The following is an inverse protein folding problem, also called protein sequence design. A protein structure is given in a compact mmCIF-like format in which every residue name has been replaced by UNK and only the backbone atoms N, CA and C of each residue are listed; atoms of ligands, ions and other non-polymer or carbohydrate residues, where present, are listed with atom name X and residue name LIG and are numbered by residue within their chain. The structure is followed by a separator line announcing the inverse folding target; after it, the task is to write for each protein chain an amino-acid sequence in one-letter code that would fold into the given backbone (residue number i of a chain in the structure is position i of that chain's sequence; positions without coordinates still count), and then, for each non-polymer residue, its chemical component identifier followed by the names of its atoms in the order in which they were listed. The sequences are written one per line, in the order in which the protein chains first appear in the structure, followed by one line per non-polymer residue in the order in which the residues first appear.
data_IF_709245797648
#
_entry.id   IF_709245797648
#
_cell.length_a   1.000
_cell.length_b   1.000
_cell.length_c   1.000
_cell.angle_alpha   90.00
_cell.angle_beta   90.00
_cell.angle_gamma   90.00
#
_symmetry.space_group_name_H-M   'P 1'
#
loop_
_entity.id
_entity.type
_entity.pdbx_description
1 polymer ?
#
# COMPACT_ATOMS: atom_id res chain seq x y z
N UNK A 1 12.67 -8.14 1.68
CA UNK A 1 12.69 -7.09 2.59
C UNK A 1 13.82 -6.31 2.36
N UNK A 2 15.09 -7.38 2.89
CA UNK A 2 16.65 -6.77 2.65
C UNK A 2 16.91 -6.07 1.50
N UNK A 3 16.63 -6.78 0.55
CA UNK A 3 17.24 -6.58 -0.86
C UNK A 3 16.32 -5.25 -1.35
N UNK A 4 14.79 -4.91 -1.27
CA UNK A 4 14.57 -3.39 -1.17
C UNK A 4 15.03 -2.49 -0.11
N UNK A 5 14.90 -2.71 1.29
CA UNK A 5 15.96 -1.92 1.36
C UNK A 5 17.92 -1.49 1.07
N UNK A 6 18.28 -2.59 0.28
CA UNK A 6 19.06 -2.20 0.07
C UNK A 6 19.35 -1.21 -1.41
N UNK A 7 18.65 -2.14 -2.19
CA UNK A 7 17.86 -0.62 -3.52
C UNK A 7 17.36 0.60 -3.04
N UNK A 8 16.98 0.81 -1.94
CA UNK A 8 16.50 2.25 -1.54
C UNK A 8 17.74 2.60 -1.25
N UNK A 9 18.82 2.33 -0.36
CA UNK A 9 19.77 2.38 0.17
C UNK A 9 20.92 3.49 -0.77
N UNK A 10 20.74 2.56 -1.67
CA UNK A 10 22.00 2.75 -3.31
C UNK A 10 21.32 3.47 -4.13
N UNK A 11 19.82 3.83 -4.11
CA UNK A 11 19.17 4.43 -4.91
C UNK A 11 18.76 5.76 -5.22
N UNK A 12 18.57 5.74 -3.99
CA UNK A 12 17.38 7.03 -3.14
C UNK A 12 18.37 8.14 -3.11
N UNK A 13 17.92 9.24 -3.49
CA UNK A 13 18.27 10.18 -3.55
C UNK A 13 17.79 12.06 -2.24
N UNK A 14 18.60 12.87 -2.14
CA UNK A 14 18.02 13.46 -1.38
C UNK A 14 17.24 14.54 -2.01
N UNK A 15 16.09 14.25 -2.28
CA UNK A 15 14.85 15.16 -3.07
C UNK A 15 13.42 15.50 -2.53
N UNK A 16 12.68 16.51 -2.49
CA UNK A 16 12.07 16.59 -1.71
C UNK A 16 10.57 15.64 -2.84
N UNK A 17 9.82 15.48 -1.68
CA UNK A 17 8.65 14.88 -2.46
C UNK A 17 8.05 15.84 -3.57
N UNK A 18 7.60 15.27 -4.86
CA UNK A 18 6.84 16.12 -5.71
C UNK A 18 5.26 16.18 -5.72
N UNK A 19 4.88 16.05 -4.22
CA UNK A 19 3.49 16.24 -4.14
C UNK A 19 2.37 15.84 -4.74
N UNK A 20 2.78 15.05 -5.57
CA UNK A 20 1.71 14.62 -6.64
C UNK A 20 1.48 12.67 -6.42
N UNK A 21 0.33 12.35 -6.15
CA UNK A 21 -0.49 11.41 -6.01
C UNK A 21 -0.50 10.34 -7.56
N UNK A 22 0.30 9.58 -7.65
CA UNK A 22 -0.01 8.56 -9.03
C UNK A 22 0.09 7.33 -8.97
N UNK A 23 -1.03 6.36 -9.70
CA UNK A 23 -1.23 4.58 -9.85
C UNK A 23 0.44 4.68 -10.48
N UNK A 24 0.42 3.63 -10.56
CA UNK A 24 1.58 2.81 -11.23
C UNK A 24 1.55 2.93 -13.02
N UNK A 25 0.08 3.24 -13.48
CA UNK A 25 0.36 3.89 -14.57
C UNK A 25 0.74 4.99 -14.95
N UNK A 26 0.86 5.66 -13.77
CA UNK A 26 1.89 7.27 -14.08
C UNK A 26 3.01 7.02 -14.55
N UNK A 27 3.66 6.19 -13.71
CA UNK A 27 5.10 6.21 -13.82
C UNK A 27 6.26 5.50 -14.89
N UNK A 28 6.93 6.30 -15.58
CA UNK A 28 8.08 5.50 -16.60
C UNK A 28 7.89 4.43 -16.86
N UNK A 29 7.30 3.66 -15.88
CA UNK A 29 7.57 2.05 -16.25
C UNK A 29 6.54 1.13 -15.74
N UNK A 30 5.17 1.75 -16.93
CA UNK A 30 3.90 1.80 -15.73
C UNK A 30 4.04 0.00 -17.01
N UNK A 31 4.34 -0.15 -17.97
CA UNK A 31 4.15 -1.39 -18.43
C UNK A 31 4.53 -2.46 -17.71
N UNK A 32 5.47 -2.40 -16.84
CA UNK A 32 6.27 -3.22 -16.03
C UNK A 32 4.97 -3.94 -14.87
N UNK A 33 4.08 -3.61 -14.79
CA UNK A 33 2.82 -3.39 -13.94
C UNK A 33 1.79 -3.92 -14.51
N UNK A 34 2.29 -5.05 -15.46
CA UNK A 34 1.08 -5.89 -16.27
C UNK A 34 1.47 -7.07 -15.95
N UNK A 35 0.16 -8.12 -16.16
CA UNK A 35 0.48 -9.45 -16.53
C UNK A 35 0.75 -9.61 -14.78
N UNK A 36 1.68 -10.45 -14.73
CA UNK A 36 2.64 -11.43 -13.20
C UNK A 36 3.20 -10.41 -12.43
N UNK A 37 3.38 -9.21 -13.27
CA UNK A 37 3.82 -7.66 -11.78
C UNK A 37 2.52 -7.00 -11.89
N UNK A 38 1.35 -7.68 -11.65
CA UNK A 38 0.10 -6.91 -11.00
C UNK A 38 0.19 -6.29 -10.05
N UNK A 39 -0.42 -5.14 -9.17
CA UNK A 39 -0.30 -4.96 -8.14
C UNK A 39 -1.01 -6.24 -7.12
N UNK A 40 -0.80 -7.06 -6.69
CA UNK A 40 -1.99 -7.79 -5.89
C UNK A 40 -2.13 -7.48 -4.61
N UNK A 41 -3.62 -6.50 -5.10
CA UNK A 41 -4.41 -6.11 -4.19
C UNK A 41 -5.60 -7.15 -3.69
N UNK A 42 -5.70 -8.12 -3.67
CA UNK A 42 -7.03 -8.89 -3.59
C UNK A 42 -7.19 -9.30 -2.14
N UNK A 43 -6.16 -9.62 -2.04
CA UNK A 43 -6.50 -10.59 -0.44
C UNK A 43 -6.47 -9.46 0.71
N UNK A 44 -6.45 -7.93 0.31
CA UNK A 44 -7.02 -7.04 0.82
C UNK A 44 -8.30 -6.92 0.84
N UNK A 45 -8.63 -6.70 -0.77
CA UNK A 45 -10.26 -6.51 -0.67
C UNK A 45 -11.47 -7.91 -0.32
N UNK A 46 -10.77 -8.74 0.06
CA UNK A 46 -11.41 -9.91 0.55
C UNK A 46 -11.59 -9.73 1.67
N UNK A 47 -10.77 -9.37 2.77
CA UNK A 47 -10.86 -9.02 3.85
C UNK A 47 -11.32 -8.00 4.04
N UNK A 48 -10.81 -6.81 3.54
CA UNK A 48 -11.69 -5.19 4.13
C UNK A 48 -12.52 -4.75 2.97
N UNK A 49 -12.85 -5.44 2.14
CA UNK A 49 -13.95 -4.63 1.11
C UNK A 49 -15.17 -4.23 1.84
N UNK A 50 -15.43 -4.96 2.80
CA UNK A 50 -16.39 -4.19 3.09
C UNK A 50 -16.40 -4.81 4.37
N UNK A 51 -15.34 -4.22 4.98
CA UNK A 51 -15.34 -3.83 6.36
C UNK A 51 -14.22 -2.77 6.79
N UNK A 52 -14.55 -1.69 6.35
CA UNK A 52 -13.53 -0.49 6.21
C UNK A 52 -12.80 -0.16 7.91
N UNK A 53 -13.75 -0.38 8.62
CA UNK A 53 -12.96 -0.48 10.37
C UNK A 53 -12.18 -1.11 10.63
N UNK A 54 -12.67 -2.07 10.34
CA UNK A 54 -11.14 -3.53 10.28
C UNK A 54 -9.77 -2.91 9.57
N UNK A 55 -10.23 -2.40 8.37
CA UNK A 55 -9.19 -1.35 7.75
C UNK A 55 -8.07 -0.71 8.34
N UNK A 56 -8.89 0.15 8.81
CA UNK A 56 -8.49 1.65 9.81
C UNK A 56 -7.84 0.90 10.52
N UNK A 57 -8.30 0.13 11.63
CA UNK A 57 -7.94 -0.40 13.07
C UNK A 57 -6.38 -0.85 12.80
N UNK A 58 -6.54 -1.85 11.30
CA UNK A 58 -5.01 -2.45 11.41
C UNK A 58 -3.85 -1.66 10.92
N UNK A 59 -4.47 -0.39 9.91
CA UNK A 59 -3.35 0.19 9.53
C UNK A 59 -3.42 1.65 10.36
N UNK A 60 -4.24 1.79 11.73
CA UNK A 60 -3.29 2.32 12.66
C UNK A 60 -2.69 1.59 13.31
N UNK A 61 -2.90 0.92 13.97
CA UNK A 61 -1.71 -0.33 14.38
C UNK A 61 -0.54 -0.81 13.79
N UNK A 62 -0.45 -0.48 12.41
CA UNK A 62 1.14 -0.24 11.77
C UNK A 62 1.73 1.34 11.53
N UNK A 63 1.12 1.95 12.41
CA UNK A 63 1.53 3.58 12.31
C UNK A 63 1.32 4.02 11.26
N UNK A 64 0.23 3.70 10.08
CA UNK A 64 -0.11 4.64 9.22
C UNK A 64 -1.27 5.65 9.71
N UNK A 65 -0.86 6.74 8.92
CA UNK A 65 -1.68 8.02 8.98
C UNK A 65 -2.76 8.30 7.81
N UNK A 66 -3.69 8.42 8.88
CA UNK A 66 -5.19 8.56 7.74
C UNK A 66 -5.51 9.44 7.17
N UNK A 67 -6.34 9.44 5.92
CA UNK A 67 -6.34 10.68 4.88
C UNK A 67 -7.58 10.63 4.66
N UNK A 68 -8.09 12.25 4.37
CA UNK A 68 -9.30 12.01 3.67
C UNK A 68 -9.40 11.74 2.47
N UNK A 69 -9.68 11.15 2.21
CA UNK A 69 -9.84 10.35 1.33
C UNK A 69 -10.40 9.22 0.49
N UNK A 70 -11.48 8.56 -0.22
CA UNK A 70 -12.09 7.50 -0.56
C UNK A 70 -13.02 7.12 1.05
N UNK A 71 -13.25 6.12 1.26
CA UNK A 71 -14.04 5.38 2.57
C UNK A 71 -13.16 5.55 4.07
N UNK A 72 -11.92 4.85 3.36
CA UNK A 72 -11.03 4.22 3.57
C UNK A 72 -9.87 4.59 3.32
N UNK A 73 -8.50 5.72 3.87
CA UNK A 73 -7.24 5.82 3.08
C UNK A 73 -6.23 6.25 4.09
N UNK A 74 -4.95 5.46 4.57
CA UNK A 74 -3.64 5.72 4.89
C UNK A 74 -2.42 5.72 4.39
N UNK A 75 -2.18 6.91 4.45
CA UNK A 75 -0.24 6.48 4.18
C UNK A 75 0.47 5.58 5.24
N UNK A 76 1.46 4.86 4.26
CA UNK A 76 2.61 4.07 4.83
C UNK A 76 3.10 4.59 4.40
N UNK A 77 4.46 4.99 5.64
CA UNK A 77 5.61 5.76 5.27
C UNK A 77 6.77 4.25 5.06
N UNK A 78 6.62 4.30 4.02
CA UNK A 78 7.70 2.66 3.95
C UNK A 78 8.80 3.09 4.19
N UNK A 79 9.51 4.29 3.43
CA UNK A 79 10.97 4.71 4.03
C UNK A 79 10.52 5.89 3.90
N UNK A 80 11.80 7.24 4.12
CA UNK A 80 11.54 8.42 4.69
C UNK A 80 11.12 9.20 3.42
N UNK A 81 11.34 8.75 2.25
CA UNK A 81 11.34 9.49 1.04
C UNK A 81 10.07 8.57 0.17
N UNK A 82 9.44 7.68 0.90
CA UNK A 82 8.70 6.69 -0.03
C UNK A 82 7.20 6.53 0.46
N UNK A 83 6.25 7.60 0.80
CA UNK A 83 5.09 7.16 1.30
C UNK A 83 4.52 6.53 -0.07
N UNK A 84 3.54 5.66 0.70
CA UNK A 84 2.73 4.68 -0.22
C UNK A 84 1.41 4.88 0.45
N UNK A 85 0.18 5.21 -1.00
CA UNK A 85 -1.27 5.48 -0.20
C UNK A 85 -2.07 4.44 -0.54
N UNK A 86 -3.05 4.09 0.76
CA UNK A 86 -3.78 2.94 0.34
C UNK A 86 -5.26 3.73 -0.01
N UNK A 87 -5.98 3.52 -0.28
CA UNK A 87 -7.47 3.99 -0.38
C UNK A 87 -8.09 3.14 -0.89
N UNK A 88 -8.93 2.71 0.03
CA UNK A 88 -10.45 2.00 -0.07
C UNK A 88 -11.68 2.26 0.14
N UNK A 89 -12.45 1.89 -1.04
CA UNK A 89 -13.89 2.20 -1.35
C UNK A 89 -14.30 0.69 -1.24
N UNK A 90 -15.40 1.31 0.12
CA UNK A 90 -16.03 -0.55 0.34
C UNK A 90 -17.26 -0.65 -0.70
N UNK A 91 -17.27 -1.77 -0.32
CA UNK A 91 -18.26 -2.52 -1.43
C UNK A 91 -19.77 -2.30 -0.71
N UNK A 92 -20.88 -2.76 -1.74
CA UNK A 92 -21.96 -2.55 -0.96
C UNK A 92 -22.91 -3.46 -1.61
N UNK A 93 -24.89 -3.42 -2.10
CA UNK A 93 -25.17 -4.35 -2.62
C UNK A 93 -25.22 -3.83 -4.09
N UNK A 94 -24.77 -2.54 -4.54
CA UNK A 94 -24.61 -2.22 -5.86
C UNK A 94 -23.44 -2.72 -6.33
N UNK A 95 -22.29 -2.18 -5.79
CA UNK A 95 -21.20 -1.79 -6.00
C UNK A 95 -19.96 -2.81 -5.45
N UNK A 96 -18.97 -3.45 -6.26
CA UNK A 96 -17.93 -3.90 -5.82
C UNK A 96 -16.84 -3.08 -5.38
N UNK A 97 -16.40 -3.96 -4.16
CA UNK A 97 -15.24 -2.89 -3.07
C UNK A 97 -14.52 -2.85 -4.27
N UNK A 98 -13.38 -1.60 -4.19
CA UNK A 98 -12.07 -0.85 -4.80
C UNK A 98 -10.71 -0.68 -3.94
N UNK A 99 -9.98 -0.68 -4.01
CA UNK A 99 -9.06 -0.41 -4.00
C UNK A 99 -7.67 -0.08 -4.55
N UNK A 100 -7.28 0.99 -4.11
CA UNK A 100 -6.11 2.06 -4.86
C UNK A 100 -4.85 2.19 -4.53
N UNK A 101 -3.84 1.88 -5.08
CA UNK A 101 -2.51 2.28 -4.25
C UNK A 101 -1.72 3.18 -5.04
N UNK A 102 -1.60 3.83 -4.70
CA UNK A 102 -1.13 5.31 -5.09
C UNK A 102 0.87 5.88 -4.34
N UNK A 103 1.34 6.24 -5.19
CA UNK A 103 2.74 6.93 -4.68
C UNK A 103 3.27 8.41 -5.01
N UNK A 104 3.55 9.07 -4.41
CA UNK A 104 4.35 9.92 -4.88
C UNK A 104 4.99 9.93 -6.40
N UNK A 105 4.88 10.94 -7.29
CA UNK A 105 5.82 10.93 -8.53
C UNK A 105 6.85 10.79 -7.86
N UNK A 106 7.65 11.14 -7.23
CA UNK A 106 9.12 11.01 -7.08
C UNK A 106 9.74 9.87 -6.49
N UNK A 107 8.60 8.60 -6.21
CA UNK A 107 8.82 7.21 -6.25
C UNK A 107 10.06 7.00 -7.27
N UNK A 108 9.88 7.15 -8.47
CA UNK A 108 10.83 6.51 -9.23
C UNK A 108 12.09 6.60 -9.69
N UNK A 109 12.37 8.09 -8.71
CA UNK A 109 13.83 8.46 -8.48
C UNK A 109 14.29 7.45 -6.58
N UNK A 110 14.04 7.14 -6.45
CA UNK A 110 14.23 6.24 -5.16
C UNK A 110 14.03 4.90 -5.67
N UNK A 111 12.96 4.04 -6.26
CA UNK A 111 13.19 2.73 -6.35
C UNK A 111 13.06 2.14 -7.44
N UNK A 112 13.40 1.42 -8.34
CA UNK A 112 13.14 0.57 -9.61
C UNK A 112 11.52 0.29 -9.54
N UNK A 113 11.19 -0.41 -10.98
CA UNK A 113 9.94 -0.89 -11.08
C UNK A 113 9.68 -2.36 -9.63
N UNK A 114 10.50 -2.98 -9.90
CA UNK A 114 10.39 -4.26 -9.35
C UNK A 114 10.43 -4.07 -7.98
N UNK A 115 11.29 -2.86 -7.66
CA UNK A 115 11.27 -2.76 -6.07
C UNK A 115 10.02 -2.03 -5.49
N UNK A 116 9.30 -1.18 -6.55
CA UNK A 116 7.99 -0.37 -6.23
C UNK A 116 6.86 -1.76 -6.06
N UNK A 117 6.83 -2.70 -6.64
CA UNK A 117 6.36 -3.96 -6.56
C UNK A 117 6.55 -4.51 -5.82
N UNK A 118 7.71 -4.72 -5.31
CA UNK A 118 7.73 -5.81 -4.20
C UNK A 118 7.73 -5.23 -2.70
N UNK A 119 7.55 -4.14 -2.89
CA UNK A 119 7.26 -2.93 -1.64
C UNK A 119 5.50 -2.80 -1.45
N UNK A 120 4.70 -2.85 -2.34
CA UNK A 120 3.58 -3.36 -2.25
C UNK A 120 2.84 -4.59 -1.74
N UNK A 121 3.81 -5.24 -2.50
CA UNK A 121 3.80 -6.85 -1.67
C UNK A 121 3.79 -7.11 -0.33
N UNK A 122 4.55 -6.66 0.01
CA UNK A 122 5.19 -6.88 1.73
C UNK A 122 4.44 -5.85 2.36
N UNK A 123 3.72 -4.89 1.89
CA UNK A 123 2.65 -3.80 2.79
C UNK A 123 1.10 -4.58 2.69
N UNK A 124 1.03 -5.27 1.48
CA UNK A 124 -0.10 -6.07 1.59
C UNK A 124 0.22 -7.51 2.54
N UNK A 125 1.19 -7.80 1.94
CA UNK A 125 1.13 -9.21 3.17
C UNK A 125 0.77 -8.54 4.81
N UNK A 126 1.84 -7.10 5.24
CA UNK A 126 1.84 -6.90 6.37
C UNK A 126 0.39 -6.63 7.20
N UNK A 127 -0.75 -5.77 5.89
CA UNK A 127 -2.02 -5.70 6.34
C UNK A 127 -2.94 -7.12 6.91
N UNK A 128 -2.63 -7.99 5.88
CA UNK A 128 -2.93 -9.62 6.05
C UNK A 128 -2.63 -10.31 7.29
N UNK A 129 -1.53 -9.80 7.60
CA UNK A 129 -1.00 -11.14 8.86
C UNK A 129 -1.16 -10.19 10.08
N UNK A 130 -1.24 -8.92 9.81
CA UNK A 130 -1.72 -8.35 11.60
C UNK A 130 -3.00 -8.80 12.30
N UNK A 131 -3.98 -8.81 11.00
CA UNK A 131 -5.30 -8.79 11.50
C UNK A 131 -5.10 -10.64 12.09
N UNK A 132 -4.20 -11.40 11.40
CA UNK A 132 -4.27 -12.94 11.25
C UNK A 132 -3.98 -13.27 12.82
N UNK A 133 -2.83 -12.32 13.25
CA UNK A 133 -2.02 -12.24 15.06
C UNK A 133 -3.12 -11.70 15.49
N UNK A 134 -4.10 -10.78 15.34
CA UNK A 134 -5.11 -10.27 16.23
C UNK A 134 -6.18 -11.27 16.76
N UNK A 135 -6.63 -12.13 15.76
CA UNK A 135 -7.76 -13.25 16.07
C UNK A 135 -7.39 -13.80 17.35
N UNK A 136 -6.28 -14.87 17.30
CA UNK A 136 -5.96 -15.59 18.61
C UNK A 136 -6.12 -14.81 19.69
N UNK A 137 -5.51 -13.57 20.27
CA UNK A 137 -5.62 -12.68 21.38
C UNK A 137 -7.24 -12.72 21.44
N UNK A 138 -7.53 -11.90 20.89
CA UNK A 138 -9.29 -11.72 20.80
C UNK A 138 -10.06 -13.29 21.50
N UNK A 139 -9.55 -14.21 20.66
CA UNK A 139 -10.32 -15.23 21.19
C UNK A 139 -9.90 -15.66 22.71
N UNK A 140 -8.42 -14.91 23.13
CA UNK A 140 -8.37 -15.36 24.28
C UNK A 140 -8.91 -14.66 25.26
N UNK A 141 -9.39 -13.52 24.99
CA UNK A 141 -9.97 -12.53 26.07
C UNK A 141 -11.47 -12.60 25.99
#
# INVERSE_FOLDING_TARGET
LELIVLVYLLGARDEPLAQEMITVQGLKDAHFFQGPHELHTEPLLQRYGRNGDAFRETARSLGADPLDLADAAFRFQAFPRVPVYYLLWEGDEEFEPRLSVLFDRSVERHLSADAIWGLVHLVTLRLVRVEKDLKPSEREA
#
